data_IF_445554465374
#
_entry.id   IF_445554465374
#
_cell.length_a   1.000
_cell.length_b   1.000
_cell.length_c   1.000
_cell.angle_alpha   90.00
_cell.angle_beta   90.00
_cell.angle_gamma   90.00
#
_symmetry.space_group_name_H-M   'P 1'
#
loop_
_entity.id
_entity.type
_entity.pdbx_description
1 polymer ?
#
# COMPACT_ATOMS: atom_id res chain seq x y z
N UNK A 1 9.30 11.45 -6.64
CA UNK A 1 9.82 11.10 -5.19
C UNK A 1 9.28 12.99 -4.23
N UNK A 2 9.67 13.68 -4.69
CA UNK A 2 8.81 15.42 -4.25
C UNK A 2 8.09 15.19 -3.33
N UNK A 3 6.91 15.00 -4.80
CA UNK A 3 5.05 14.88 -4.44
C UNK A 3 4.69 13.59 -3.23
N UNK A 4 5.43 12.42 -3.34
CA UNK A 4 5.15 11.74 -2.27
C UNK A 4 5.92 11.91 -1.04
N UNK A 5 6.96 12.75 -1.08
CA UNK A 5 7.54 12.95 -0.12
C UNK A 5 6.99 13.81 1.00
N UNK A 6 6.21 15.23 0.29
CA UNK A 6 5.01 16.27 1.01
C UNK A 6 4.02 15.27 1.40
N UNK A 7 3.81 14.19 0.83
CA UNK A 7 2.39 13.61 1.09
C UNK A 7 3.11 12.66 2.78
N UNK A 8 3.74 12.59 2.53
CA UNK A 8 4.86 11.38 3.94
C UNK A 8 5.19 12.43 5.17
N UNK A 9 5.45 13.59 4.55
CA UNK A 9 5.85 14.56 6.02
C UNK A 9 5.00 15.34 6.33
N UNK A 10 3.63 15.59 5.35
CA UNK A 10 2.08 16.27 6.07
C UNK A 10 1.61 15.03 6.88
N UNK A 11 1.60 14.16 6.59
CA UNK A 11 1.14 13.03 7.90
C UNK A 11 1.47 12.95 8.80
N UNK A 12 2.80 13.30 9.11
CA UNK A 12 4.01 12.70 10.53
C UNK A 12 4.74 13.51 10.33
N UNK A 13 4.54 13.64 12.14
CA UNK A 13 5.72 15.23 12.98
C UNK A 13 7.04 14.64 13.44
N UNK A 14 7.71 13.62 12.79
CA UNK A 14 8.81 12.63 13.12
C UNK A 14 9.40 13.04 12.14
N UNK A 15 10.67 13.13 11.85
CA UNK A 15 12.23 13.80 10.99
C UNK A 15 11.59 12.40 9.71
N UNK A 16 11.67 13.27 8.34
CA UNK A 16 11.81 12.45 7.65
C UNK A 16 12.76 12.83 6.77
N UNK A 17 13.68 11.33 6.07
CA UNK A 17 15.00 11.48 5.60
C UNK A 17 14.75 10.38 4.15
N UNK A 18 14.73 10.99 2.86
CA UNK A 18 14.31 10.73 1.80
C UNK A 18 15.55 10.73 0.69
N UNK A 19 15.79 9.32 -0.01
CA UNK A 19 16.31 8.86 -0.91
C UNK A 19 16.00 10.05 -2.69
N UNK A 20 17.34 10.47 -2.04
CA UNK A 20 17.77 11.92 -3.43
C UNK A 20 18.39 10.98 -4.74
N UNK A 21 18.44 10.02 -5.11
CA UNK A 21 19.05 9.08 -5.77
C UNK A 21 20.30 9.45 -6.34
N UNK A 22 20.68 10.28 -7.08
CA UNK A 22 22.20 10.86 -7.70
C UNK A 22 21.74 12.61 -7.82
N UNK A 23 20.55 13.07 -7.05
CA UNK A 23 20.45 14.08 -7.26
C UNK A 23 19.36 14.58 -8.67
N UNK A 24 19.26 13.19 -9.82
CA UNK A 24 19.00 13.40 -10.94
C UNK A 24 19.22 14.34 -11.98
N UNK A 25 20.65 14.20 -12.24
CA UNK A 25 21.38 14.92 -13.47
C UNK A 25 22.64 15.55 -12.89
N UNK A 26 23.09 17.14 -13.26
CA UNK A 26 24.35 17.56 -13.12
C UNK A 26 24.15 18.25 -11.69
N UNK A 27 25.38 18.78 -11.25
CA UNK A 27 24.81 19.59 -10.15
C UNK A 27 23.96 20.69 -9.85
N UNK A 28 23.21 21.39 -10.88
CA UNK A 28 22.49 22.24 -10.81
C UNK A 28 20.47 20.92 -10.81
N UNK A 29 21.00 20.33 -11.40
CA UNK A 29 19.86 19.40 -11.03
C UNK A 29 19.69 19.04 -9.33
N UNK A 30 20.73 18.84 -8.50
CA UNK A 30 21.15 18.37 -7.26
C UNK A 30 20.35 19.54 -6.77
N UNK A 31 21.03 20.85 -6.68
CA UNK A 31 20.51 21.90 -5.92
C UNK A 31 19.12 21.68 -6.07
N UNK A 32 18.05 22.10 -7.52
CA UNK A 32 17.03 21.69 -7.79
C UNK A 32 16.49 20.56 -6.80
N UNK A 33 16.75 19.56 -6.57
CA UNK A 33 16.18 18.40 -5.92
C UNK A 33 16.31 18.73 -4.35
N UNK A 34 17.53 19.01 -3.90
CA UNK A 34 17.59 19.54 -2.04
C UNK A 34 16.76 20.60 -1.97
N UNK A 35 16.37 21.49 -3.04
CA UNK A 35 15.68 22.76 -2.86
C UNK A 35 14.04 22.09 -2.76
N UNK A 36 13.93 21.12 -3.65
CA UNK A 36 12.83 20.84 -3.59
C UNK A 36 12.16 19.59 -2.49
N UNK A 37 12.97 19.08 -2.07
CA UNK A 37 13.01 18.10 -0.40
C UNK A 37 13.18 19.35 0.34
N UNK A 38 13.27 20.26 0.57
CA UNK A 38 13.36 21.02 1.62
C UNK A 38 11.54 21.51 1.50
N UNK A 39 11.16 22.19 0.25
CA UNK A 39 9.94 22.39 0.13
C UNK A 39 9.04 21.55 0.59
N UNK A 40 9.23 20.14 0.14
CA UNK A 40 8.78 19.41 0.83
C UNK A 40 8.35 18.70 2.30
N UNK A 41 8.98 19.21 3.39
CA UNK A 41 9.64 19.40 4.78
C UNK A 41 9.76 17.65 5.04
N UNK A 42 11.14 17.85 4.09
CA UNK A 42 11.91 16.14 4.17
C UNK A 42 12.94 17.23 5.39
N UNK A 43 13.43 16.43 6.59
CA UNK A 43 14.55 16.54 7.73
C UNK A 43 16.11 16.22 6.94
N UNK A 44 15.74 15.54 6.35
CA UNK A 44 17.14 15.02 5.50
C UNK A 44 17.11 14.24 3.83
N UNK A 45 18.19 14.51 3.20
CA UNK A 45 18.49 13.74 1.72
C UNK A 45 19.90 13.02 1.76
N UNK A 46 19.37 11.87 1.26
CA UNK A 46 20.09 10.99 0.46
C UNK A 46 20.80 11.19 -0.64
N UNK A 47 22.18 11.57 -0.99
CA UNK A 47 22.50 11.55 -2.41
C UNK A 47 23.79 10.59 -2.25
N UNK A 48 23.72 10.22 -3.24
CA UNK A 48 24.53 9.00 -3.90
C UNK A 48 25.67 9.21 -5.23
N UNK A 49 26.78 8.26 -5.39
CA UNK A 49 27.23 8.62 -6.37
C UNK A 49 26.98 7.78 -7.40
N UNK A 50 27.08 7.59 -8.90
CA UNK A 50 27.39 6.92 -9.77
C UNK A 50 28.34 6.24 -10.27
N UNK A 51 28.01 4.95 -10.81
CA UNK A 51 29.33 3.98 -11.27
C UNK A 51 29.68 4.91 -12.57
N UNK A 52 31.24 5.02 -12.61
CA UNK A 52 31.28 5.68 -13.67
C UNK A 52 31.61 6.88 -13.21
N UNK A 53 30.93 7.84 -11.84
CA UNK A 53 31.28 9.49 -12.04
C UNK A 53 32.72 9.70 -12.09
N UNK A 54 33.51 9.99 -12.09
CA UNK A 54 34.62 11.00 -11.83
C UNK A 54 34.48 11.33 -10.07
N UNK A 55 35.65 11.57 -9.80
CA UNK A 55 36.09 11.77 -8.13
C UNK A 55 35.64 13.33 -8.16
N UNK A 56 36.06 14.32 -9.26
CA UNK A 56 35.54 15.60 -9.45
C UNK A 56 34.02 15.53 -9.51
N UNK A 57 33.33 14.90 -10.33
CA UNK A 57 31.89 15.15 -10.69
C UNK A 57 31.31 15.01 -9.26
N UNK A 58 31.64 13.81 -8.60
CA UNK A 58 30.80 13.40 -7.81
C UNK A 58 31.13 14.56 -6.16
N UNK A 59 32.06 15.00 -5.74
CA UNK A 59 32.62 16.16 -4.78
C UNK A 59 31.80 17.36 -5.18
N UNK A 60 31.95 17.55 -6.49
CA UNK A 60 30.87 19.19 -7.00
C UNK A 60 29.30 18.71 -6.72
N UNK A 61 28.48 17.50 -7.05
CA UNK A 61 27.30 17.31 -6.49
C UNK A 61 27.41 17.36 -5.38
N UNK A 62 28.18 17.24 -4.87
CA UNK A 62 27.69 17.25 -2.69
C UNK A 62 28.05 18.54 -2.55
N UNK A 63 29.30 19.24 -2.76
CA UNK A 63 29.13 20.66 -2.82
C UNK A 63 27.77 21.57 -3.69
N UNK A 64 27.44 21.33 -4.60
CA UNK A 64 26.05 21.96 -5.12
C UNK A 64 25.10 21.68 -3.84
N UNK A 65 24.92 20.39 -3.22
CA UNK A 65 24.04 20.09 -2.28
C UNK A 65 24.12 20.80 -0.62
N UNK A 66 25.22 21.05 -0.95
CA UNK A 66 25.33 22.30 0.19
C UNK A 66 25.15 23.73 0.48
N UNK A 67 25.63 23.87 -1.33
CA UNK A 67 24.96 24.89 -1.66
C UNK A 67 23.95 25.69 -1.53
N UNK A 68 22.72 24.74 -1.70
CA UNK A 68 21.56 24.60 -1.97
C UNK A 68 20.85 24.41 -0.85
N UNK A 69 21.57 23.68 0.53
CA UNK A 69 20.81 24.48 1.71
C UNK A 69 21.41 25.45 2.22
N UNK A 70 22.59 26.19 2.35
CA UNK A 70 22.84 27.26 2.48
C UNK A 70 21.91 28.50 1.72
N UNK A 71 21.92 28.63 0.50
CA UNK A 71 20.83 29.09 0.02
C UNK A 71 19.49 29.64 0.43
N UNK A 72 18.89 28.24 0.75
CA UNK A 72 17.64 27.85 1.23
C UNK A 72 17.45 28.91 2.75
N UNK A 73 18.53 28.50 3.57
CA UNK A 73 18.24 29.16 5.19
C UNK A 73 17.52 27.56 5.86
N UNK A 74 17.91 26.43 5.19
CA UNK A 74 17.55 25.40 5.73
C UNK A 74 18.92 24.29 6.88
N UNK A 75 18.26 23.80 7.35
CA UNK A 75 19.24 22.81 8.40
C UNK A 75 19.23 21.36 7.59
N UNK A 76 18.32 21.41 6.66
CA UNK A 76 18.22 19.68 6.11
C UNK A 76 19.64 18.84 6.27
N UNK A 77 19.47 18.05 6.86
CA UNK A 77 20.40 17.03 6.90
C UNK A 77 21.04 16.14 5.44
N UNK A 78 22.11 16.24 5.10
CA UNK A 78 23.00 15.98 3.37
C UNK A 78 23.77 14.77 4.05
N UNK A 79 22.93 13.58 4.16
CA UNK A 79 23.66 11.76 3.85
C UNK A 79 24.51 11.91 2.60
N UNK A 80 25.72 11.89 2.70
CA UNK A 80 26.37 11.32 1.42
C UNK A 80 26.56 10.12 1.19
N UNK A 81 26.27 9.55 0.22
CA UNK A 81 26.43 7.89 0.07
C UNK A 81 27.19 7.67 -0.66
N UNK A 82 28.19 6.55 -0.81
CA UNK A 82 29.06 5.61 -1.93
C UNK A 82 28.55 4.45 -2.15
N UNK A 83 28.40 4.08 -4.07
CA UNK A 83 28.38 2.90 -3.64
C UNK A 83 29.76 2.16 -4.30
N UNK A 84 30.92 2.75 -4.30
CA UNK A 84 31.96 2.37 -5.29
C UNK A 84 32.79 1.58 -4.25
N UNK A 85 32.09 1.18 -3.42
CA UNK A 85 32.93 0.20 -2.63
C UNK A 85 32.40 -1.20 -3.47
N UNK A 86 31.06 -1.40 -3.84
CA UNK A 86 30.82 -2.51 -4.84
C UNK A 86 31.25 -2.06 -6.22
N UNK A 87 31.11 -0.73 -6.68
CA UNK A 87 31.62 -0.48 -8.09
C UNK A 87 32.99 -0.61 -8.56
N UNK A 88 34.00 -0.46 -7.38
CA UNK A 88 35.47 0.70 -7.60
C UNK A 88 36.24 -0.78 -6.79
N UNK A 89 36.18 0.02 -5.31
CA UNK A 89 37.08 -0.63 -4.27
C UNK A 89 36.83 -0.07 -3.06
N UNK A 90 36.59 -0.35 -2.15
CA UNK A 90 36.83 -0.10 -0.61
C UNK A 90 37.74 1.08 -0.45
N UNK A 91 39.38 1.31 -0.69
CA UNK A 91 40.03 2.04 -0.84
C UNK A 91 39.26 3.57 -1.82
N UNK A 92 38.56 3.16 -2.71
CA UNK A 92 37.79 4.16 -3.41
C UNK A 92 36.68 5.13 -2.72
N UNK A 93 36.42 4.09 -1.67
CA UNK A 93 34.53 4.19 -0.74
C UNK A 93 35.24 5.09 -0.15
N UNK A 94 36.48 5.14 0.48
CA UNK A 94 37.51 5.42 1.49
C UNK A 94 37.64 6.96 1.08
N UNK A 95 38.37 7.05 0.29
CA UNK A 95 38.62 8.50 -0.79
C UNK A 95 37.20 9.45 -0.92
N UNK A 96 36.30 8.78 -1.41
CA UNK A 96 35.31 9.68 -1.55
C UNK A 96 34.25 9.91 -0.27
N UNK A 97 34.59 9.34 0.83
CA UNK A 97 33.79 9.16 1.73
C UNK A 97 34.54 10.68 3.17
N UNK A 98 36.32 10.76 2.70
CA UNK A 98 36.55 11.84 3.35
C UNK A 98 36.46 13.04 2.21
N UNK A 99 36.13 13.06 0.80
CA UNK A 99 36.16 13.80 0.13
C UNK A 99 34.66 15.06 0.08
N UNK A 100 33.87 13.90 0.98
CA UNK A 100 32.39 13.95 0.72
C UNK A 100 32.40 14.66 2.64
N UNK A 101 33.17 14.48 3.57
CA UNK A 101 33.27 15.31 4.26
C UNK A 101 33.83 16.80 4.64
N UNK A 102 34.85 16.85 3.87
CA UNK A 102 35.78 17.91 3.45
C UNK A 102 35.00 19.10 2.89
N UNK A 103 33.93 18.81 2.22
CA UNK A 103 33.03 19.36 1.30
C UNK A 103 31.82 20.01 2.65
N UNK A 104 31.49 18.95 3.64
CA UNK A 104 30.10 19.67 4.59
C UNK A 104 29.72 18.96 4.97
N UNK A 105 29.41 17.67 4.30
CA UNK A 105 27.95 16.75 4.59
C UNK A 105 27.60 16.17 6.13
N UNK A 106 26.87 15.97 6.56
CA UNK A 106 26.42 16.05 7.71
C UNK A 106 26.55 14.51 8.50
N UNK A 107 26.21 13.31 7.50
CA UNK A 107 26.32 11.98 7.89
C UNK A 107 27.23 11.37 6.50
N UNK A 108 27.50 9.84 6.69
CA UNK A 108 28.40 9.41 5.57
C UNK A 108 27.86 7.86 5.99
N UNK A 109 27.49 7.53 4.39
CA UNK A 109 27.53 6.27 4.05
C UNK A 109 27.79 5.74 3.34
N UNK A 110 28.55 4.48 3.64
CA UNK A 110 29.15 3.43 2.33
C UNK A 110 28.29 2.15 2.17
N UNK A 111 27.24 1.63 1.09
CA UNK A 111 26.77 0.91 0.85
C UNK A 111 27.76 -0.30 0.52
N UNK A 112 26.58 -1.84 0.82
CA UNK A 112 27.69 -2.99 0.47
C UNK A 112 29.01 -3.20 1.09
N UNK A 113 29.20 -2.43 2.08
CA UNK A 113 30.49 -3.11 3.40
C UNK A 113 30.07 -4.57 3.63
N UNK A 114 31.40 -5.29 3.38
CA UNK A 114 30.89 -6.68 3.27
C UNK A 114 31.47 -7.20 5.07
N UNK A 115 32.10 -6.43 5.82
CA UNK A 115 32.38 -7.11 7.02
C UNK A 115 32.37 -6.61 7.70
N UNK A 116 32.34 -6.47 9.49
CA UNK A 116 32.22 -5.93 10.98
C UNK A 116 33.75 -4.54 10.80
N UNK A 117 34.68 -5.43 10.20
CA UNK A 117 35.74 -4.80 9.91
C UNK A 117 35.91 -3.35 9.18
N UNK A 118 35.15 -3.74 7.57
CA UNK A 118 35.16 -2.11 6.65
C UNK A 118 34.21 -1.59 7.47
N UNK A 119 33.45 -1.96 7.86
CA UNK A 119 32.15 -1.02 8.82
C UNK A 119 32.70 -0.15 10.31
N UNK A 120 33.69 -0.88 10.71
CA UNK A 120 34.35 -0.08 11.68
C UNK A 120 35.22 0.64 11.19
N UNK A 121 36.12 0.18 10.25
CA UNK A 121 37.08 1.06 8.96
C UNK A 121 36.28 2.26 9.14
N UNK A 122 35.05 2.17 8.47
CA UNK A 122 34.57 3.52 7.93
C UNK A 122 34.07 4.21 9.15
N UNK A 123 34.10 3.96 10.22
CA UNK A 123 33.88 5.16 11.50
C UNK A 123 34.85 5.30 11.71
N UNK A 124 35.84 4.79 11.95
CA UNK A 124 37.23 5.81 12.08
C UNK A 124 37.95 6.64 11.21
N UNK A 125 37.59 6.60 9.78
CA UNK A 125 37.92 7.37 8.80
C UNK A 125 37.70 9.28 9.65
N UNK A 126 36.17 9.14 9.88
CA UNK A 126 36.03 10.59 10.24
C UNK A 126 35.08 10.33 11.44
N UNK A 127 36.16 10.30 12.54
CA UNK A 127 35.32 9.80 14.01
C UNK A 127 34.34 10.90 13.91
N UNK A 128 34.05 11.78 13.90
CA UNK A 128 33.16 13.41 14.30
C UNK A 128 32.34 13.44 13.52
N UNK A 129 32.22 12.90 12.25
CA UNK A 129 30.65 12.43 11.56
C UNK A 129 29.93 11.04 11.64
N UNK A 130 29.09 11.58 12.15
CA UNK A 130 27.68 10.47 11.56
C UNK A 130 27.60 9.40 10.82
N UNK A 131 27.32 7.67 10.89
CA UNK A 131 27.59 7.61 9.75
C UNK A 131 26.29 6.53 9.91
N UNK A 132 25.66 6.43 8.70
CA UNK A 132 24.63 5.62 8.87
C UNK A 132 24.62 4.10 8.00
N UNK A 133 24.04 3.24 8.55
CA UNK A 133 24.11 1.82 8.42
C UNK A 133 22.82 1.64 7.46
N UNK A 134 22.92 0.43 5.99
CA UNK A 134 21.63 0.61 5.66
C UNK A 134 21.71 -1.58 5.98
N UNK A 135 20.91 -2.06 6.51
CA UNK A 135 20.43 -3.29 7.07
C UNK A 135 19.28 -3.11 5.94
N UNK A 136 19.29 -4.08 4.59
CA UNK A 136 18.49 -4.96 4.03
C UNK A 136 18.57 -6.15 4.17
N UNK A 137 17.56 -6.98 4.78
CA UNK A 137 17.17 -7.93 4.96
C UNK A 137 16.73 -9.13 4.02
N UNK A 138 17.07 -9.56 3.37
CA UNK A 138 17.02 -10.09 1.99
C UNK A 138 18.16 -10.86 1.26
N UNK A 139 19.20 -10.21 1.18
CA UNK A 139 20.50 -10.73 0.18
C UNK A 139 21.05 -9.80 0.01
N UNK A 140 21.67 -8.69 0.67
CA UNK A 140 22.62 -7.69 0.46
C UNK A 140 23.97 -8.34 1.13
N UNK A 141 24.91 -7.70 0.77
CA UNK A 141 26.32 -7.59 0.99
C UNK A 141 26.60 -7.24 2.36
N UNK A 142 25.82 -6.30 2.87
CA UNK A 142 25.94 -5.97 4.49
C UNK A 142 25.90 -7.34 5.20
N UNK A 143 26.67 -7.52 6.06
CA UNK A 143 26.28 -8.33 7.31
C UNK A 143 25.21 -7.76 8.29
N UNK A 144 23.89 -8.74 8.53
CA UNK A 144 22.78 -7.83 9.62
C UNK A 144 23.24 -7.81 11.03
N UNK A 145 23.44 -6.64 11.45
CA UNK A 145 23.75 -6.30 12.69
C UNK A 145 22.26 -5.72 12.99
N UNK A 146 22.32 -6.13 14.93
CA UNK A 146 21.25 -5.37 15.38
C UNK A 146 21.66 -3.70 15.73
N UNK A 147 21.01 -3.18 16.23
CA UNK A 147 21.13 -1.64 16.42
C UNK A 147 22.37 -1.41 17.44
N UNK A 148 22.25 -2.25 18.44
CA UNK A 148 23.59 -2.27 19.49
C UNK A 148 24.76 -2.51 18.70
N UNK A 149 24.71 -3.59 18.29
CA UNK A 149 25.84 -4.12 17.57
C UNK A 149 26.84 -2.67 16.84
N UNK A 150 24.99 -2.38 16.03
CA UNK A 150 25.84 -1.42 14.61
C UNK A 150 26.70 0.30 16.15
N UNK A 151 26.00 0.55 17.26
CA UNK A 151 26.73 1.58 18.19
C UNK A 151 27.46 1.27 18.22
N UNK A 152 27.64 -0.03 18.80
CA UNK A 152 28.66 -0.26 19.06
C UNK A 152 30.34 -0.06 18.36
N UNK A 153 29.86 -0.55 16.65
CA UNK A 153 30.76 -0.38 15.88
C UNK A 153 30.79 1.54 15.99
N UNK A 154 29.83 2.32 15.59
CA UNK A 154 30.08 3.49 15.98
C UNK A 154 29.35 3.84 14.51
N UNK A 155 28.19 3.60 14.36
CA UNK A 155 26.93 3.42 13.37
C UNK A 155 26.39 4.57 14.73
N UNK A 156 25.59 6.13 13.79
CA UNK A 156 24.51 6.67 14.64
C UNK A 156 22.65 6.78 13.72
N UNK A 157 23.06 6.17 12.46
CA UNK A 157 22.03 6.28 12.11
C UNK A 157 21.87 4.65 11.31
N UNK A 158 20.64 4.30 11.43
CA UNK A 158 20.27 2.73 10.48
C UNK A 158 18.69 2.58 9.91
N UNK A 159 19.12 2.57 8.64
CA UNK A 159 17.75 2.24 7.71
C UNK A 159 17.69 0.95 7.55
N UNK A 160 16.20 0.49 7.47
CA UNK A 160 15.42 -0.34 7.24
C UNK A 160 14.84 -0.61 5.98
N UNK A 161 15.31 -0.59 5.01
CA UNK A 161 14.68 -0.02 3.61
C UNK A 161 13.40 -0.93 2.89
N UNK A 162 13.65 -2.29 3.29
CA UNK A 162 12.73 -3.22 2.67
C UNK A 162 11.72 -4.36 3.83
N UNK A 163 11.89 -3.77 4.99
CA UNK A 163 11.51 -4.61 5.97
C UNK A 163 9.67 -3.92 6.09
N UNK A 164 9.42 -3.11 6.39
CA UNK A 164 7.69 -2.84 6.01
C UNK A 164 7.38 -3.62 4.77
N UNK A 165 7.84 -2.74 3.62
CA UNK A 165 7.54 -3.50 1.97
C UNK A 165 7.56 -5.28 2.15
N UNK A 166 8.36 -5.51 2.48
CA UNK A 166 8.39 -7.66 2.68
C UNK A 166 7.29 -7.62 3.58
N UNK A 167 7.16 -6.99 4.70
CA UNK A 167 5.86 -7.41 5.76
C UNK A 167 4.48 -7.23 4.92
N UNK A 168 4.59 -6.48 4.10
CA UNK A 168 3.07 -5.44 3.68
C UNK A 168 3.10 -6.37 2.20
N UNK A 169 3.90 -6.89 1.69
CA UNK A 169 3.77 -7.96 0.70
C UNK A 169 3.48 -9.13 0.83
N UNK A 170 3.78 -9.93 2.19
CA UNK A 170 3.35 -11.03 2.77
C UNK A 170 1.96 -10.70 2.90
N UNK A 171 1.66 -10.07 3.97
CA UNK A 171 0.24 -9.76 4.51
C UNK A 171 -1.03 -9.65 3.48
N UNK A 172 -0.50 -8.91 2.44
CA UNK A 172 -1.50 -8.80 0.83
C UNK A 172 -1.97 -9.68 0.55
N UNK A 173 -0.73 -10.90 -0.32
CA UNK A 173 -0.62 -12.31 -0.66
C UNK A 173 -1.31 -13.47 0.08
N UNK A 174 -1.08 -13.46 2.03
CA UNK A 174 -1.93 -14.30 2.63
C UNK A 174 -3.76 -13.73 2.20
N UNK A 175 -3.91 -12.53 2.49
CA UNK A 175 -5.53 -12.00 2.64
C UNK A 175 -5.94 -11.94 1.50
N UNK A 176 -5.60 -11.96 0.07
CA UNK A 176 -5.59 -12.19 -1.45
C UNK A 176 -5.96 -14.16 -1.76
N UNK A 177 -4.86 -14.68 -0.95
CA UNK A 177 -5.14 -16.49 -0.75
C UNK A 177 -6.21 -16.78 -0.30
N UNK A 178 -6.31 -16.03 1.26
CA UNK A 178 -7.59 -16.47 1.99
C UNK A 178 -8.91 -16.07 1.04
N UNK A 179 -9.20 -14.62 0.06
CA UNK A 179 -10.15 -14.65 -0.35
C UNK A 179 -10.84 -14.97 -1.57
N UNK A 180 -9.62 -15.46 -2.44
CA UNK A 180 -9.89 -16.58 -3.54
C UNK A 180 -10.22 -18.19 -2.92
N UNK A 181 -9.98 -18.17 -1.60
CA UNK A 181 -10.49 -19.47 -0.82
C UNK A 181 -11.84 -19.36 -0.36
N UNK A 182 -12.77 -18.51 -0.65
CA UNK A 182 -13.81 -18.12 0.21
C UNK A 182 -14.19 -17.41 1.11
N UNK A 183 -12.97 -17.51 1.83
CA UNK A 183 -12.75 -17.27 3.12
C UNK A 183 -12.67 -15.64 3.29
N UNK A 184 -12.86 -15.19 4.86
CA UNK A 184 -12.26 -14.26 5.33
C UNK A 184 -10.60 -13.96 5.38
N UNK A 185 -9.99 -12.69 5.48
CA UNK A 185 -8.91 -12.87 6.63
C UNK A 185 -9.00 -12.78 7.64
N UNK A 186 -8.61 -13.57 8.78
CA UNK A 186 -8.88 -14.11 10.14
C UNK A 186 -8.51 -12.55 10.76
N UNK A 187 -9.02 -11.81 11.87
CA UNK A 187 -9.37 -10.71 12.79
C UNK A 187 -7.75 -10.12 13.25
N UNK A 188 -6.93 -10.73 13.21
CA UNK A 188 -5.77 -10.59 13.76
C UNK A 188 -4.57 -9.92 12.37
N UNK A 189 -5.28 -10.69 11.21
CA UNK A 189 -4.71 -9.46 10.40
C UNK A 189 -5.37 -7.98 9.94
N UNK A 190 -6.44 -8.08 10.36
CA UNK A 190 -7.55 -6.75 9.84
C UNK A 190 -7.88 -6.32 10.91
N UNK A 191 -7.26 -5.07 11.06
CA UNK A 191 -7.47 -4.11 12.45
C UNK A 191 -9.58 -3.87 12.31
N UNK A 192 -10.01 -3.53 13.34
CA UNK A 192 -11.40 -2.79 13.54
C UNK A 192 -11.70 -1.77 12.63
N UNK A 193 -12.95 -1.45 12.13
CA UNK A 193 -13.43 -0.57 11.58
C UNK A 193 -12.71 0.82 12.38
N UNK A 194 -13.22 0.83 13.92
CA UNK A 194 -12.73 1.68 14.91
C UNK A 194 -11.05 2.37 14.91
N UNK A 195 -10.05 0.92 14.92
CA UNK A 195 -8.55 1.67 14.41
C UNK A 195 -8.03 1.95 12.84
N UNK A 196 -9.03 1.56 12.21
CA UNK A 196 -9.12 1.94 11.36
C UNK A 196 -9.14 4.10 10.85
N UNK A 197 -10.34 3.72 11.64
CA UNK A 197 -10.75 5.50 11.22
C UNK A 197 -10.00 6.23 12.17
N UNK A 198 -9.46 5.52 13.51
CA UNK A 198 -8.48 6.19 14.34
C UNK A 198 -7.34 6.40 13.73
N UNK A 199 -6.76 5.27 12.80
CA UNK A 199 -5.25 5.41 11.82
C UNK A 199 -5.18 6.51 10.86
N UNK A 200 -6.44 6.60 10.40
CA UNK A 200 -6.57 7.65 9.01
C UNK A 200 -6.91 8.78 9.89
N UNK A 201 -7.29 9.28 11.12
CA UNK A 201 -7.07 10.53 11.71
C UNK A 201 -8.82 11.22 11.46
N UNK A 202 -9.46 10.34 11.28
CA UNK A 202 -11.07 10.55 10.97
C UNK A 202 -12.08 11.18 12.44
N UNK A 203 -11.62 10.48 13.81
CA UNK A 203 -11.72 10.99 15.00
C UNK A 203 -11.82 12.98 15.25
N UNK A 204 -9.72 12.79 14.61
CA UNK A 204 -9.64 14.56 15.08
C UNK A 204 -10.35 15.15 14.25
N UNK A 205 -10.54 14.91 12.79
CA UNK A 205 -11.51 15.45 12.07
C UNK A 205 -12.77 16.12 12.42
N UNK A 206 -13.36 14.63 13.17
CA UNK A 206 -14.96 15.18 13.42
C UNK A 206 -14.32 15.96 15.06
N UNK A 207 -13.64 15.69 15.88
CA UNK A 207 -13.31 16.90 17.07
C UNK A 207 -13.21 17.90 16.66
N UNK A 208 -12.50 18.37 15.46
CA UNK A 208 -12.06 19.59 15.10
C UNK A 208 -13.57 20.65 14.58
N UNK A 209 -14.16 19.68 13.64
CA UNK A 209 -15.68 19.75 12.79
C UNK A 209 -16.79 20.41 14.20
N UNK A 210 -16.35 19.72 14.93
CA UNK A 210 -17.50 20.07 15.94
C UNK A 210 -17.76 21.73 17.20
N UNK A 211 -16.32 22.12 16.50
CA UNK A 211 -15.70 23.77 16.72
C UNK A 211 -16.00 24.43 16.04
N UNK A 212 -16.74 24.24 15.06
CA UNK A 212 -17.28 25.20 13.51
C UNK A 212 -18.95 24.77 13.10
N UNK A 213 -19.42 23.84 14.18
CA UNK A 213 -21.06 23.51 14.17
C UNK A 213 -21.38 24.69 14.31
N UNK A 214 -22.24 25.72 13.40
CA UNK A 214 -22.63 26.73 13.85
C UNK A 214 -24.33 26.49 14.04
N UNK A 215 -24.76 26.82 15.17
CA UNK A 215 -26.93 26.44 14.87
C UNK A 215 -27.60 26.85 13.31
N UNK A 216 -26.55 27.33 12.35
CA UNK A 216 -27.48 27.63 11.47
C UNK A 216 -26.85 27.24 10.35
N UNK A 217 -25.94 25.37 10.59
CA UNK A 217 -25.76 25.16 9.59
C UNK A 217 -27.09 24.06 8.91
N UNK A 218 -27.16 24.50 7.85
CA UNK A 218 -27.92 23.65 6.38
C UNK A 218 -27.99 22.41 7.00
N UNK A 219 -29.68 21.46 7.00
CA UNK A 219 -29.10 20.00 7.51
C UNK A 219 -27.94 19.68 6.48
N UNK A 220 -27.65 18.23 7.42
CA UNK A 220 -26.65 17.61 6.66
C UNK A 220 -27.18 17.08 5.28
N UNK A 221 -26.56 17.24 4.13
CA UNK A 221 -26.56 16.73 3.31
C UNK A 221 -28.17 15.84 3.19
N UNK A 222 -29.36 16.02 3.21
CA UNK A 222 -29.92 15.12 3.15
C UNK A 222 -29.55 14.19 1.85
N UNK A 223 -29.74 12.55 1.87
CA UNK A 223 -29.30 11.78 1.41
C UNK A 223 -31.39 12.01 0.57
N UNK A 224 -31.48 12.23 -0.48
CA UNK A 224 -33.07 12.05 -1.07
C UNK A 224 -33.45 10.56 -0.82
N UNK A 225 -33.83 10.07 0.17
CA UNK A 225 -34.15 8.97 0.85
C UNK A 225 -36.12 9.09 0.97
N UNK A 226 -35.80 9.61 -0.46
CA UNK A 226 -37.73 9.72 -0.69
C UNK A 226 -38.62 8.61 -0.43
N UNK A 227 -39.27 9.04 0.49
CA UNK A 227 -40.53 8.38 1.38
C UNK A 227 -40.23 6.39 1.15
N UNK A 228 -38.70 6.33 2.03
CA UNK A 228 -38.79 5.15 2.66
C UNK A 228 -40.09 4.99 3.51
N UNK A 229 -40.94 3.71 2.97
CA UNK A 229 -42.04 3.24 3.72
C UNK A 229 -41.50 2.79 5.21
N UNK A 230 -41.80 2.65 6.26
CA UNK A 230 -40.79 2.05 7.31
C UNK A 230 -41.27 0.03 7.42
N UNK A 231 -40.69 -0.09 6.03
CA UNK A 231 -40.62 -1.28 6.29
C UNK A 231 -40.14 -1.93 7.55
N UNK A 232 -40.52 -2.26 9.02
CA UNK A 232 -39.59 -2.71 9.66
C UNK A 232 -39.17 -3.86 9.11
N UNK A 233 -38.07 -3.93 8.92
CA UNK A 233 -36.84 -5.17 9.27
C UNK A 233 -36.74 -5.43 10.58
N UNK A 234 -37.04 -6.31 10.75
CA UNK A 234 -36.82 -6.76 12.06
C UNK A 234 -35.64 -7.54 12.16
N UNK A 235 -34.21 -6.98 12.42
CA UNK A 235 -32.61 -7.92 12.55
C UNK A 235 -32.88 -8.53 13.48
N UNK A 236 -33.48 -10.13 12.71
CA UNK A 236 -32.98 -11.36 13.30
C UNK A 236 -32.01 -11.27 13.34
N UNK A 237 -31.17 -11.24 14.69
CA UNK A 237 -29.70 -11.51 15.05
C UNK A 237 -29.69 -13.06 14.53
N UNK A 238 -28.51 -13.40 13.62
CA UNK A 238 -28.61 -14.76 13.29
C UNK A 238 -27.65 -15.53 14.86
N UNK A 239 -28.84 -16.72 14.91
CA UNK A 239 -28.03 -17.84 15.94
C UNK A 239 -27.15 -18.52 14.98
N UNK A 240 -25.86 -18.13 15.73
CA UNK A 240 -24.48 -18.77 15.37
C UNK A 240 -24.75 -20.19 15.29
N UNK A 241 -24.69 -21.26 14.63
CA UNK A 241 -25.19 -22.42 14.62
C UNK A 241 -23.44 -23.12 14.87
N UNK A 242 -23.29 -22.97 15.98
CA UNK A 242 -21.92 -23.74 16.12
C UNK A 242 -22.79 -25.54 16.73
N UNK A 243 -22.34 -26.30 15.06
CA UNK A 243 -22.57 -27.37 15.40
C UNK A 243 -21.69 -28.07 15.34
N UNK A 244 -21.57 -28.53 16.92
CA UNK A 244 -20.75 -29.59 17.40
C UNK A 244 -22.23 -30.68 17.39
N UNK A 245 -22.27 -31.70 17.10
CA UNK A 245 -23.02 -33.28 16.47
C UNK A 245 -24.50 -33.00 16.42
N UNK A 246 -24.64 -33.64 14.86
CA UNK A 246 -26.11 -33.87 13.98
C UNK A 246 -26.84 -33.34 14.12
N UNK A 247 -28.12 -33.82 12.22
CA UNK A 247 -27.95 -34.49 11.42
C UNK A 247 -27.94 -33.55 10.28
N UNK A 248 -27.08 -34.31 9.74
CA UNK A 248 -27.21 -33.90 7.82
C UNK A 248 -28.30 -33.39 7.32
N UNK A 249 -28.40 -31.79 8.04
CA UNK A 249 -29.70 -31.00 6.58
C UNK A 249 -29.26 -31.36 5.10
N UNK A 250 -30.74 -30.83 4.63
CA UNK A 250 -30.91 -31.19 2.68
C UNK A 250 -29.70 -30.14 2.31
N UNK A 251 -29.04 -29.46 2.50
CA UNK A 251 -28.21 -28.12 1.89
C UNK A 251 -26.54 -28.73 1.41
N UNK A 252 -26.02 -29.88 1.77
CA UNK A 252 -24.67 -30.10 1.43
C UNK A 252 -24.69 -29.91 -0.22
N UNK A 253 -25.58 -30.23 -0.99
CA UNK A 253 -25.26 -29.97 -2.70
C UNK A 253 -25.76 -29.39 -3.25
N UNK A 254 -26.38 -27.85 -2.61
CA UNK A 254 -26.89 -26.54 -3.79
C UNK A 254 -25.73 -25.67 -3.53
N UNK A 255 -24.60 -25.64 -2.60
CA UNK A 255 -23.80 -24.73 -2.58
C UNK A 255 -22.38 -24.65 -3.98
N UNK A 256 -22.66 -25.83 -4.94
CA UNK A 256 -21.74 -26.01 -6.13
C UNK A 256 -22.13 -25.93 -7.35
N UNK A 257 -23.30 -25.67 -7.43
CA UNK A 257 -24.12 -25.53 -8.56
C UNK A 257 -24.08 -23.88 -9.24
N UNK A 258 -23.94 -23.61 -10.84
CA UNK A 258 -23.90 -22.27 -11.10
C UNK A 258 -25.33 -22.21 -12.04
N UNK A 259 -25.32 -20.98 -12.08
CA UNK A 259 -26.98 -20.36 -13.36
C UNK A 259 -25.87 -19.47 -14.04
N UNK A 260 -26.51 -19.89 -15.22
CA UNK A 260 -26.11 -19.55 -16.42
C UNK A 260 -26.91 -18.91 -16.92
N UNK A 261 -26.64 -17.21 -17.12
CA UNK A 261 -27.53 -16.28 -17.74
C UNK A 261 -27.33 -16.02 -19.46
N UNK A 262 -28.37 -15.81 -20.21
CA UNK A 262 -28.05 -16.04 -21.58
C UNK A 262 -29.36 -14.42 -21.97
N UNK A 263 -28.33 -13.87 -22.38
CA UNK A 263 -29.49 -12.58 -23.12
C UNK A 263 -28.93 -12.19 -24.78
N UNK A 264 -30.27 -12.97 -25.00
CA UNK A 264 -30.40 -12.98 -26.97
C UNK A 264 -30.70 -11.47 -27.50
N UNK A 265 -30.15 -10.22 -27.94
CA UNK A 265 -30.86 -8.91 -28.64
C UNK A 265 -31.86 -9.45 -29.85
N UNK A 266 -33.31 -8.59 -29.96
CA UNK A 266 -34.37 -8.94 -30.89
C UNK A 266 -33.31 -9.33 -32.50
N UNK A 267 -32.58 -8.85 -32.67
CA UNK A 267 -31.91 -9.40 -33.87
C UNK A 267 -31.68 -10.54 -34.00
N UNK A 268 -31.72 -11.20 -32.70
CA UNK A 268 -31.17 -12.40 -32.94
C UNK A 268 -29.61 -13.14 -32.12
N UNK A 269 -28.45 -11.49 -31.97
CA UNK A 269 -27.31 -11.27 -31.80
C UNK A 269 -27.18 -11.96 -30.17
N UNK A 270 -26.64 -12.68 -29.77
CA UNK A 270 -25.94 -13.25 -28.68
C UNK A 270 -25.53 -11.92 -27.79
N UNK A 271 -25.60 -11.22 -26.81
CA UNK A 271 -25.19 -9.83 -26.08
C UNK A 271 -25.00 -10.07 -24.89
N UNK A 272 -25.24 -11.46 -24.23
CA UNK A 272 -24.09 -11.39 -22.95
C UNK A 272 -24.58 -13.53 -22.80
N UNK A 273 -23.47 -14.14 -22.29
CA UNK A 273 -23.41 -15.22 -21.58
C UNK A 273 -22.45 -15.21 -20.31
N UNK A 274 -23.08 -15.78 -19.22
CA UNK A 274 -22.20 -15.60 -17.36
C UNK A 274 -22.89 -16.83 -16.60
N UNK A 275 -21.68 -17.31 -15.96
CA UNK A 275 -22.02 -18.52 -14.93
C UNK A 275 -22.02 -17.58 -13.74
N UNK A 276 -22.77 -17.68 -12.76
CA UNK A 276 -22.67 -17.16 -11.52
C UNK A 276 -22.68 -18.29 -10.47
N UNK A 277 -22.28 -18.58 -9.59
CA UNK A 277 -22.05 -19.31 -8.06
C UNK A 277 -23.66 -18.95 -7.32
N UNK A 278 -24.54 -19.97 -6.88
CA UNK A 278 -25.73 -19.65 -6.21
C UNK A 278 -25.23 -19.50 -5.43
N UNK A 279 -24.17 -19.05 -4.39
CA UNK A 279 -23.51 -18.39 -3.25
C UNK A 279 -23.63 -17.00 -3.23
N UNK A 280 -23.98 -16.38 -4.84
CA UNK A 280 -23.67 -14.73 -4.79
C UNK A 280 -24.95 -14.38 -5.42
N UNK A 281 -26.48 -14.81 -4.74
CA UNK A 281 -27.48 -14.75 -5.02
C UNK A 281 -27.88 -13.15 -4.79
N UNK A 282 -27.27 -12.50 -4.08
CA UNK A 282 -27.92 -11.11 -3.46
C UNK A 282 -27.08 -9.72 -4.30
N UNK A 283 -26.25 -10.31 -5.68
CA UNK A 283 -25.29 -9.01 -6.28
C UNK A 283 -25.88 -9.40 -7.58
N UNK A 284 -26.64 -10.20 -8.01
CA UNK A 284 -27.27 -10.24 -9.43
C UNK A 284 -27.93 -9.44 -10.00
N UNK A 285 -29.14 -8.77 -9.32
CA UNK A 285 -29.87 -7.31 -9.89
C UNK A 285 -29.02 -6.47 -10.12
N UNK A 286 -27.88 -6.18 -9.56
CA UNK A 286 -26.43 -5.20 -10.03
C UNK A 286 -26.19 -5.64 -11.52
N UNK A 287 -25.66 -7.17 -11.77
CA UNK A 287 -24.82 -7.34 -12.86
C UNK A 287 -25.94 -7.70 -13.97
N UNK A 288 -27.12 -8.13 -14.31
CA UNK A 288 -28.26 -7.96 -14.99
C UNK A 288 -29.31 -7.13 -14.37
N UNK A 289 -29.48 -5.79 -14.31
CA UNK A 289 -30.66 -5.31 -13.98
C UNK A 289 -31.78 -5.71 -14.21
N UNK A 290 -32.52 -6.09 -15.43
CA UNK A 290 -33.89 -6.77 -15.66
C UNK A 290 -34.06 -8.05 -14.85
N UNK A 291 -33.18 -8.96 -14.12
CA UNK A 291 -33.34 -9.86 -13.16
C UNK A 291 -33.90 -9.06 -12.03
N UNK A 292 -33.96 -7.80 -11.34
CA UNK A 292 -34.17 -6.84 -10.74
C UNK A 292 -35.86 -7.12 -10.13
N UNK A 293 -36.05 -7.91 -8.78
CA UNK A 293 -37.35 -8.38 -8.32
C UNK A 293 -37.57 -9.38 -8.97
N UNK A 294 -36.81 -10.44 -9.09
CA UNK A 294 -36.96 -12.10 -9.22
C UNK A 294 -36.87 -12.84 -8.30
N UNK A 295 -37.39 -13.51 -7.57
CA UNK A 295 -37.06 -14.28 -6.64
C UNK A 295 -36.36 -15.31 -6.84
N UNK A 296 -35.47 -15.50 -7.22
CA UNK A 296 -34.23 -16.81 -7.83
C UNK A 296 -34.15 -17.58 -6.72
N UNK A 297 -34.22 -17.36 -5.58
CA UNK A 297 -34.07 -18.19 -3.94
C UNK A 297 -34.69 -19.51 -4.31
N UNK A 298 -36.22 -18.58 -4.43
CA UNK A 298 -38.02 -19.53 -4.91
C UNK A 298 -37.91 -20.63 -5.76
N UNK A 299 -37.17 -19.74 -6.74
CA UNK A 299 -37.05 -20.51 -8.47
C UNK A 299 -35.52 -22.03 -7.86
N UNK A 300 -35.38 -21.68 -7.22
CA UNK A 300 -33.94 -22.81 -6.81
C UNK A 300 -34.59 -23.38 -5.88
N UNK A 301 -35.25 -23.32 -4.83
CA UNK A 301 -36.14 -24.19 -4.16
C UNK A 301 -36.95 -25.24 -4.57
N UNK A 302 -37.42 -24.42 -5.43
CA UNK A 302 -38.71 -25.50 -6.43
C UNK A 302 -38.16 -26.16 -7.57
N UNK A 303 -36.46 -26.25 -8.03
CA UNK A 303 -35.57 -26.66 -8.89
C UNK A 303 -34.69 -27.82 -8.06
N UNK A 304 -34.79 -27.95 -6.64
CA UNK A 304 -34.01 -28.85 -5.49
C UNK A 304 -33.87 -30.07 -5.73
N UNK A 305 -34.51 -30.92 -7.12
CA UNK A 305 -34.21 -32.04 -7.93
C UNK A 305 -33.81 -32.30 -9.36
N UNK A 306 -33.51 -31.38 -9.76
CA UNK A 306 -33.02 -31.09 -11.25
C UNK A 306 -31.78 -31.18 -11.77
N UNK A 307 -31.81 -31.65 -13.01
CA UNK A 307 -30.31 -32.04 -13.76
C UNK A 307 -30.45 -30.73 -14.10
N UNK A 308 -28.44 -30.53 -14.10
CA UNK A 308 -28.06 -29.56 -15.43
C UNK A 308 -28.41 -28.90 -16.47
N UNK A 309 -28.42 -27.77 -16.99
CA UNK A 309 -29.24 -27.69 -17.97
C UNK A 309 -30.69 -27.09 -18.17
N UNK A 310 -31.38 -27.14 -16.97
CA UNK A 310 -32.69 -26.72 -16.65
C UNK A 310 -32.93 -25.10 -16.73
N UNK A 311 -34.01 -24.82 -18.20
CA UNK A 311 -34.57 -23.89 -17.59
C UNK A 311 -35.58 -23.04 -16.79
N UNK A 312 -34.79 -21.84 -16.16
CA UNK A 312 -35.49 -21.94 -14.81
C UNK A 312 -36.62 -20.66 -14.83
N UNK A 313 -36.21 -19.54 -16.36
CA UNK A 313 -37.14 -18.53 -16.62
C UNK A 313 -36.57 -17.88 -17.82
N UNK A 314 -37.95 -17.66 -18.53
CA UNK A 314 -37.64 -17.34 -20.18
C UNK A 314 -38.85 -15.82 -20.34
N UNK A 315 -38.02 -14.88 -20.33
CA UNK A 315 -38.98 -13.91 -20.75
C UNK A 315 -38.09 -12.29 -21.43
N UNK A 316 -38.99 -11.71 -22.10
CA UNK A 316 -38.56 -10.11 -22.95
C UNK A 316 -38.45 -9.57 -21.76
N UNK A 317 -37.16 -8.82 -21.52
CA UNK A 317 -37.10 -7.75 -21.13
C UNK A 317 -37.97 -5.91 -21.61
N UNK A 318 -37.72 -5.14 -21.28
CA UNK A 318 -38.30 -3.85 -21.35
C UNK A 318 -37.90 -3.47 -22.78
N UNK A 319 -36.99 -3.54 -23.50
CA UNK A 319 -35.91 -3.22 -24.36
C UNK A 319 -36.86 -4.29 -25.31
N UNK A 320 -37.33 -5.84 -24.93
CA UNK A 320 -37.34 -6.48 -25.84
C UNK A 320 -36.25 -7.31 -25.88
N UNK A 321 -35.51 -7.66 -25.37
CA UNK A 321 -33.98 -8.52 -25.28
C UNK A 321 -34.77 -9.88 -24.78
N UNK A 322 -34.47 -10.87 -25.56
CA UNK A 322 -34.71 -12.10 -24.44
C UNK A 322 -33.87 -12.53 -23.12
N UNK A 323 -34.38 -12.96 -22.60
CA UNK A 323 -33.26 -13.16 -20.91
C UNK A 323 -33.31 -14.88 -20.70
N UNK A 324 -32.86 -15.68 -20.52
CA UNK A 324 -33.41 -16.87 -19.88
C UNK A 324 -31.81 -17.31 -19.05
N UNK A 325 -32.50 -17.72 -17.91
CA UNK A 325 -31.87 -18.18 -16.52
C UNK A 325 -31.88 -19.69 -16.61
N UNK A 326 -30.75 -20.59 -16.69
CA UNK A 326 -30.22 -21.90 -16.56
C UNK A 326 -30.06 -22.34 -15.38
N UNK A 327 -29.64 -23.21 -14.99
CA UNK A 327 -29.83 -23.71 -13.80
C UNK A 327 -28.55 -25.03 -14.13
N UNK A 328 -26.88 -25.06 -14.26
CA UNK A 328 -26.01 -26.08 -14.47
C UNK A 328 -25.36 -26.33 -13.10
#
# INVERSE_FOLDING_TARGET
MVDQGRQITEAVTIPVIGDGDNGYGNAMSVKRTVKGFIKAGFAGIILEDQKGDSRDETVMRIKAAIDARKESGSDIVIIARTDSRQAISLEESFWRSRAFADAGVDVLFIDALSSKEEMKALCEITPLLPKMANMLEGGGKTPILNPIELEEIGFKLLSYPISLIGVFIRAMQDALTTLIGGRMPPPGSLPSFDEIKETLGFNTYYEDEERFITTTSQPPFQRDDGEEQELVVEVVTPEVYYGSDGPKGPFGGMWSRTLRVEITGQDGSEKLELWIPVGFLEGISNLVPALGGVNIKELLDNATGELGGKLLLDFDDTMGDMIQLFLD
#
